data_IF_293475955411
#
_entry.id   IF_293475955411
#
_cell.length_a   1.000
_cell.length_b   1.000
_cell.length_c   1.000
_cell.angle_alpha   90.00
_cell.angle_beta   90.00
_cell.angle_gamma   90.00
#
_symmetry.space_group_name_H-M   'P 1'
#
loop_
_entity.id
_entity.type
_entity.pdbx_description
1 polymer ?
#
# COMPACT_ATOMS: atom_id res chain seq x y z
N UNK A 1 10.14 -9.79 -4.91
CA UNK A 1 8.91 -10.27 -4.03
C UNK A 1 9.74 -9.17 -2.82
N UNK A 2 8.23 -8.96 -2.32
CA UNK A 2 8.17 -8.62 -0.81
C UNK A 2 7.11 -9.21 0.24
N UNK A 3 7.50 -9.42 1.35
CA UNK A 3 6.80 -10.33 2.14
C UNK A 3 6.24 -9.25 3.49
N UNK A 4 5.03 -9.47 3.92
CA UNK A 4 4.75 -8.50 5.40
C UNK A 4 4.51 -9.86 6.08
N UNK A 5 4.86 -9.59 7.25
CA UNK A 5 4.22 -10.66 8.86
C UNK A 5 4.70 -9.58 10.14
N UNK A 6 3.96 -9.69 10.76
CA UNK A 6 4.44 -9.31 12.33
C UNK A 6 4.61 -7.27 12.09
N UNK A 7 4.12 -7.16 10.95
CA UNK A 7 4.26 -5.39 10.84
C UNK A 7 5.44 -5.40 9.89
N UNK A 8 6.07 -5.79 9.94
CA UNK A 8 7.33 -5.70 9.13
C UNK A 8 7.37 -6.01 8.07
N UNK A 9 7.67 -5.45 6.90
CA UNK A 9 7.81 -5.31 5.64
C UNK A 9 9.50 -6.01 5.09
N UNK A 10 9.56 -7.05 4.30
CA UNK A 10 10.76 -7.28 4.12
C UNK A 10 10.73 -7.16 2.62
N UNK A 11 12.19 -7.01 2.02
CA UNK A 11 12.26 -6.91 0.65
C UNK A 11 13.96 -7.60 0.48
N UNK A 12 14.11 -7.41 -1.11
CA UNK A 12 15.94 -8.05 -1.16
C UNK A 12 16.45 -6.82 -0.12
N UNK A 13 16.39 -5.90 -0.24
CA UNK A 13 17.29 -4.78 0.56
C UNK A 13 17.51 -4.84 2.54
N UNK A 14 16.36 -5.01 2.45
CA UNK A 14 15.90 -5.33 3.97
C UNK A 14 14.83 -5.32 4.39
N UNK A 15 14.39 -4.66 5.67
CA UNK A 15 13.26 -5.00 6.50
C UNK A 15 12.71 -3.52 7.00
N UNK A 16 11.83 -2.85 6.77
CA UNK A 16 11.01 -2.24 7.36
C UNK A 16 9.71 -1.80 8.47
N UNK A 17 9.44 -0.97 9.04
CA UNK A 17 8.57 -1.30 9.86
C UNK A 17 7.20 -0.59 9.08
N UNK A 18 6.21 -0.97 9.35
CA UNK A 18 4.98 -0.69 8.94
C UNK A 18 4.05 -0.36 9.64
N UNK A 19 2.89 0.40 9.61
CA UNK A 19 1.95 0.50 10.72
C UNK A 19 0.84 -0.12 10.02
N UNK A 20 0.34 0.15 11.10
CA UNK A 20 -0.98 -1.00 11.08
C UNK A 20 -2.00 -0.49 9.66
N UNK A 21 -2.20 0.36 9.53
CA UNK A 21 -2.75 0.94 8.42
C UNK A 21 -2.44 0.59 7.33
N UNK A 22 -0.72 0.75 6.88
CA UNK A 22 -0.01 0.37 5.73
C UNK A 22 -0.14 -1.19 5.45
N UNK A 23 -0.57 -1.77 6.92
CA UNK A 23 -0.60 -3.43 6.73
C UNK A 23 -1.92 -3.79 6.11
N UNK A 24 -3.02 -3.32 6.23
CA UNK A 24 -4.10 -3.53 6.42
C UNK A 24 -4.15 -2.71 4.18
N UNK A 25 -3.78 -1.59 3.87
CA UNK A 25 -3.92 -1.56 2.65
C UNK A 25 -3.12 -2.39 1.86
N UNK A 26 -1.74 -2.86 1.98
CA UNK A 26 -1.28 -3.94 1.32
C UNK A 26 -1.83 -5.03 1.17
N UNK A 27 -2.66 -5.19 2.57
CA UNK A 27 -3.65 -6.29 2.75
C UNK A 27 -4.62 -6.34 1.46
N UNK A 28 -5.33 -5.13 1.60
CA UNK A 28 -5.90 -5.10 0.64
C UNK A 28 -6.07 -5.16 -0.81
N UNK A 29 -4.70 -5.09 -1.30
CA UNK A 29 -4.24 -4.93 -2.77
C UNK A 29 -3.69 -6.15 -3.00
N UNK A 30 -3.24 -6.82 -1.98
CA UNK A 30 -2.88 -8.36 -2.50
C UNK A 30 -4.20 -9.02 -2.69
N UNK A 31 -5.24 -8.74 -2.01
CA UNK A 31 -6.67 -9.65 -2.07
C UNK A 31 -7.49 -8.85 -3.31
N UNK A 32 -7.03 -8.29 -3.63
CA UNK A 32 -7.93 -7.73 -5.10
C UNK A 32 -7.54 -8.41 -6.36
N UNK A 33 -8.38 -8.74 -6.89
CA UNK A 33 -7.87 -9.57 -8.29
C UNK A 33 -6.89 -8.46 -9.17
N UNK A 34 -6.56 -7.44 -9.17
CA UNK A 34 -6.00 -6.68 -10.09
C UNK A 34 -4.90 -5.92 -9.27
N UNK A 35 -4.60 -6.40 -8.15
CA UNK A 35 -3.78 -5.51 -7.14
C UNK A 35 -4.68 -3.80 -7.01
N UNK A 36 -5.47 -3.54 -7.20
CA UNK A 36 -6.10 -2.17 -7.38
C UNK A 36 -7.60 -2.18 -6.43
N UNK A 37 -7.54 -0.84 -5.78
CA UNK A 37 -8.27 -0.14 -4.93
C UNK A 37 -9.05 0.73 -5.60
N UNK A 38 -10.15 0.81 -5.36
CA UNK A 38 -11.07 2.07 -5.57
C UNK A 38 -10.78 3.79 -4.37
N UNK A 39 -11.13 4.38 -4.43
CA UNK A 39 -10.43 5.66 -3.76
C UNK A 39 -11.58 5.29 -2.55
N UNK A 40 -13.02 4.92 -2.77
CA UNK A 40 -13.64 4.37 -1.08
C UNK A 40 -13.26 3.73 -0.52
N UNK A 41 -12.43 2.86 -1.25
CA UNK A 41 -12.01 1.18 -0.12
C UNK A 41 -10.70 1.91 0.03
N UNK A 42 -9.67 2.94 -0.27
CA UNK A 42 -8.61 3.18 0.16
C UNK A 42 -8.99 3.88 1.72
N UNK A 43 -10.03 4.99 1.31
CA UNK A 43 -10.55 5.42 2.77
C UNK A 43 -10.59 4.82 3.26
N UNK A 44 -11.55 3.32 3.44
CA UNK A 44 -11.76 2.66 4.35
C UNK A 44 -11.12 2.10 4.80
N UNK A 45 -9.98 1.43 4.28
CA UNK A 45 -8.78 0.93 5.12
C UNK A 45 -7.88 1.82 5.87
N UNK A 46 -8.06 3.20 5.58
CA UNK A 46 -7.18 4.11 6.23
C UNK A 46 -7.96 4.82 7.48
N UNK A 47 -9.62 4.22 7.08
CA UNK A 47 -10.25 4.66 8.50
C UNK A 47 -10.77 6.15 8.36
N UNK A 48 -10.63 6.74 7.38
CA UNK A 48 -11.14 8.47 6.44
C UNK A 48 -12.14 8.61 6.23
N UNK A 49 -13.42 9.21 6.19
CA UNK A 49 -14.31 10.13 5.29
C UNK A 49 -13.51 10.40 4.18
N UNK A 50 -14.46 10.13 2.68
CA UNK A 50 -14.30 10.61 1.76
C UNK A 50 -14.57 12.93 1.87
N UNK A 51 -13.57 12.72 1.24
CA UNK A 51 -13.43 14.58 1.34
C UNK A 51 -12.28 15.01 0.52
N UNK A 52 -12.56 16.20 -0.07
CA UNK A 52 -11.36 16.71 -0.74
C UNK A 52 -9.96 16.91 0.35
N UNK A 53 -10.25 16.99 1.07
CA UNK A 53 -8.73 17.34 2.11
C UNK A 53 -8.54 16.06 2.12
N UNK A 54 -9.43 15.22 2.79
CA UNK A 54 -8.98 13.79 2.77
C UNK A 54 -8.47 12.51 1.71
N UNK A 55 -8.40 13.20 0.49
CA UNK A 55 -7.62 13.11 -1.22
C UNK A 55 -6.41 12.91 -0.80
N UNK A 56 -6.17 14.58 -0.79
CA UNK A 56 -4.96 15.08 -0.47
C UNK A 56 -4.25 14.67 0.55
N UNK A 57 -4.53 13.86 1.83
CA UNK A 57 -3.98 13.38 2.89
C UNK A 57 -3.83 11.81 2.59
N UNK A 58 -4.99 10.88 1.72
CA UNK A 58 -4.49 9.70 1.44
C UNK A 58 -3.16 9.71 0.10
N UNK A 59 -2.97 10.49 -0.58
CA UNK A 59 -1.86 11.13 -1.66
C UNK A 59 -0.51 11.03 -1.13
N UNK A 60 -0.26 11.71 0.51
CA UNK A 60 0.72 12.16 0.67
C UNK A 60 1.09 10.17 1.91
N UNK A 61 0.18 9.80 2.52
CA UNK A 61 -0.01 8.68 2.64
C UNK A 61 0.50 7.77 2.04
N UNK A 62 0.52 7.70 0.83
CA UNK A 62 0.64 6.91 -0.37
C UNK A 62 2.14 6.79 -1.21
N UNK A 63 2.81 8.14 -1.15
CA UNK A 63 3.97 8.32 -1.34
C UNK A 63 5.00 7.80 0.13
N UNK A 64 4.25 8.06 1.35
CA UNK A 64 5.00 7.15 2.36
C UNK A 64 4.69 5.87 2.07
N UNK A 65 4.05 5.29 1.81
CA UNK A 65 3.77 4.00 1.62
C UNK A 65 5.27 3.33 0.59
N UNK A 66 5.72 4.08 -0.67
CA UNK A 66 6.30 3.55 -1.85
C UNK A 66 7.40 4.13 -1.00
N UNK A 67 7.75 5.20 -0.28
CA UNK A 67 9.13 5.32 -0.16
C UNK A 67 9.71 4.14 0.55
N UNK A 68 8.96 3.82 1.55
CA UNK A 68 8.96 2.09 2.67
C UNK A 68 9.52 0.96 1.35
N UNK A 69 8.12 0.55 1.12
CA UNK A 69 8.72 -0.49 -0.27
C UNK A 69 9.63 -0.15 -0.88
N UNK A 70 10.69 0.92 -1.49
CA UNK A 70 11.86 1.25 -2.52
C UNK A 70 12.75 1.05 -1.45
N UNK A 71 12.45 1.16 0.33
CA UNK A 71 13.81 0.95 1.62
C UNK A 71 13.86 -0.27 1.37
N UNK A 72 12.95 -1.61 0.87
CA UNK A 72 13.35 -2.49 1.00
C UNK A 72 13.54 -3.52 -0.11
N UNK A 73 13.56 -2.50 -1.23
CA UNK A 73 14.35 -2.92 -2.45
C UNK A 73 13.18 -3.35 -3.87
N UNK A 74 11.70 -2.39 -3.35
CA UNK A 74 10.98 -2.32 -4.83
C UNK A 74 11.47 -1.30 -5.58
N UNK A 75 11.42 -1.28 -6.77
CA UNK A 75 12.22 -0.48 -8.17
C UNK A 75 10.61 -0.10 -8.91
N UNK A 76 11.08 0.73 -9.71
CA UNK A 76 10.47 1.53 -10.18
C UNK A 76 8.40 1.60 -9.62
N UNK A 77 7.79 2.04 -10.74
CA UNK A 77 6.37 1.89 -9.54
C UNK A 77 5.63 1.05 -9.18
N UNK A 78 6.14 1.21 -7.94
CA UNK A 78 5.34 -0.03 -6.94
C UNK A 78 3.86 0.51 -6.95
N UNK A 79 3.64 1.48 -6.74
CA UNK A 79 2.29 1.86 -6.72
C UNK A 79 1.52 3.25 -7.27
N UNK A 80 0.88 3.27 -7.89
CA UNK A 80 0.37 4.21 -8.81
C UNK A 80 -1.39 4.54 -8.52
N UNK A 81 -1.26 6.26 -9.23
CA UNK A 81 -2.31 6.46 -8.83
C UNK A 81 -3.35 6.40 -10.62
N UNK A 82 -4.36 5.82 -10.39
CA UNK A 82 -5.23 5.27 -11.69
C UNK A 82 -6.33 6.45 -11.76
N UNK A 83 -6.32 7.20 -13.03
CA UNK A 83 -7.26 8.37 -13.08
C UNK A 83 -8.79 7.82 -12.99
N UNK A 84 -9.78 8.46 -11.95
CA UNK A 84 -10.74 8.12 -12.17
C UNK A 84 -11.22 6.63 -11.20
N UNK A 85 -9.85 5.95 -11.01
CA UNK A 85 -10.42 4.45 -9.88
C UNK A 85 -9.56 4.92 -8.84
N UNK A 86 -8.63 4.89 -8.41
CA UNK A 86 -7.87 4.49 -7.11
C UNK A 86 -6.45 4.45 -7.51
N UNK A 87 -6.26 3.64 -6.68
CA UNK A 87 -4.93 3.09 -6.73
C UNK A 87 -4.23 1.60 -6.81
N UNK A 88 -3.17 1.58 -7.66
CA UNK A 88 -3.25 -0.10 -7.98
C UNK A 88 -1.18 -0.22 -7.55
N UNK A 89 -1.12 -1.14 -7.13
CA UNK A 89 0.08 -2.05 -6.56
C UNK A 89 0.38 -3.03 -7.79
N UNK A 90 1.56 -2.65 -8.13
CA UNK A 90 2.67 -3.53 -9.40
C UNK A 90 3.34 -4.55 -9.28
N UNK A 91 3.73 -4.90 -7.87
CA UNK A 91 5.40 -5.38 -7.22
C UNK A 91 3.79 -7.01 -6.71
N UNK A 92 5.04 -7.78 -6.24
CA UNK A 92 4.38 -9.15 -5.92
C UNK A 92 4.33 -9.16 -4.70
N UNK A 93 3.55 -9.30 -3.35
CA UNK A 93 3.73 -9.30 -2.55
C UNK A 93 3.14 -10.68 -1.46
N UNK A 94 3.84 -11.06 -0.60
CA UNK A 94 3.40 -11.98 0.13
C UNK A 94 2.89 -12.08 1.39
N UNK A 95 2.18 -12.39 1.85
CA UNK A 95 1.25 -12.08 3.11
C UNK A 95 1.67 -13.21 3.98
N UNK A 96 2.29 -13.20 4.53
CA UNK A 96 2.47 -14.41 5.75
C UNK A 96 1.83 -14.40 7.14
N UNK A 97 1.03 -14.98 7.11
CA UNK A 97 0.38 -15.45 8.64
C UNK A 97 0.89 -15.66 9.75
N UNK A 98 0.57 -15.02 11.05
CA UNK A 98 1.78 -15.32 12.07
C UNK A 98 1.81 -17.07 12.65
#
# INVERSE_FOLDING_TARGET
MLTLHKLDLTGPSGSVRITATEATLLQAFAQSPDARLGFDQVAQCMGVPMSEAQKSNIQVRMVRLRKKLHEVGAEGAVIEAIRNVGYQFFDELDIRKP
#
